data_IF_273536920466
#
_entry.id   IF_273536920466
#
_cell.length_a   1.000
_cell.length_b   1.000
_cell.length_c   1.000
_cell.angle_alpha   90.00
_cell.angle_beta   90.00
_cell.angle_gamma   90.00
#
_symmetry.space_group_name_H-M   'P 1'
#
loop_
_entity.id
_entity.type
_entity.pdbx_description
1 polymer ?
#
# COMPACT_ATOMS: atom_id res chain seq x y z
N UNK A 1 42.94 1.60 -8.60
CA UNK A 1 43.54 1.56 -6.91
C UNK A 1 43.39 3.29 -6.65
N UNK A 2 42.83 3.24 -5.48
CA UNK A 2 42.47 4.30 -4.14
C UNK A 2 40.79 4.34 -4.54
N UNK A 3 40.17 3.44 -3.49
CA UNK A 3 40.27 2.75 -1.79
C UNK A 3 39.33 4.32 -1.25
N UNK A 4 38.25 4.15 -0.47
CA UNK A 4 37.88 4.55 1.23
C UNK A 4 37.34 6.13 0.58
N UNK A 5 36.01 6.57 1.34
CA UNK A 5 35.71 6.13 2.78
C UNK A 5 33.78 6.31 2.88
N UNK A 6 33.17 5.41 3.32
CA UNK A 6 32.65 5.35 5.00
C UNK A 6 32.32 6.21 5.35
N UNK A 7 31.01 7.08 5.45
CA UNK A 7 30.16 7.70 5.95
C UNK A 7 29.06 7.77 6.21
N UNK A 8 28.63 7.03 7.69
CA UNK A 8 27.73 7.21 8.67
C UNK A 8 27.31 8.11 8.74
N UNK A 9 26.18 8.84 8.33
CA UNK A 9 25.27 10.02 9.05
C UNK A 9 24.31 9.90 10.09
N UNK A 10 24.38 9.62 11.22
CA UNK A 10 23.58 9.47 12.39
C UNK A 10 23.50 11.07 12.23
N UNK A 11 22.34 11.53 12.93
CA UNK A 11 21.76 12.79 13.52
C UNK A 11 20.69 13.22 13.09
N UNK A 12 19.58 13.86 13.85
CA UNK A 12 19.54 14.26 15.38
C UNK A 12 17.86 14.15 15.73
N UNK A 13 17.38 13.77 16.81
CA UNK A 13 16.51 14.12 17.14
C UNK A 13 16.08 14.98 17.81
N UNK A 14 15.57 15.77 16.97
CA UNK A 14 14.74 17.62 17.38
C UNK A 14 13.97 17.59 18.41
N UNK A 15 14.12 17.22 19.69
CA UNK A 15 13.27 17.47 20.77
C UNK A 15 13.42 19.31 20.74
N UNK A 16 12.27 19.71 20.86
CA UNK A 16 11.71 21.17 20.85
C UNK A 16 11.26 21.40 21.86
N UNK A 17 12.04 21.57 23.23
CA UNK A 17 11.80 22.19 24.86
C UNK A 17 11.52 23.74 24.03
N UNK A 18 9.78 24.13 24.24
CA UNK A 18 10.36 25.39 23.99
C UNK A 18 9.90 25.89 25.89
N UNK A 19 10.56 26.26 26.13
CA UNK A 19 10.49 26.88 27.55
C UNK A 19 10.37 28.61 27.41
N UNK A 20 9.46 29.03 27.70
CA UNK A 20 8.78 30.61 27.85
C UNK A 20 8.46 30.92 29.08
N UNK A 21 9.05 31.65 30.31
CA UNK A 21 8.96 31.84 31.44
C UNK A 21 8.96 33.78 31.48
N UNK A 22 8.03 34.82 31.26
CA UNK A 22 6.83 34.37 32.72
C UNK A 22 6.01 35.96 32.10
N UNK A 23 4.59 35.33 32.72
CA UNK A 23 3.94 36.70 32.11
C UNK A 23 2.15 36.27 32.07
N UNK A 24 1.86 36.31 33.27
CA UNK A 24 0.55 36.27 34.30
C UNK A 24 -0.89 35.95 33.74
N UNK A 25 -1.24 35.29 34.34
CA UNK A 25 -2.96 35.34 34.13
C UNK A 25 -3.43 34.88 33.59
N UNK A 26 -4.08 33.75 33.10
CA UNK A 26 -5.50 33.32 33.46
C UNK A 26 -5.92 32.04 33.38
N UNK A 27 -6.69 31.27 34.14
CA UNK A 27 -7.40 30.03 34.18
C UNK A 27 -7.45 29.36 33.06
N UNK A 28 -7.25 28.33 32.97
CA UNK A 28 -7.06 27.27 31.83
C UNK A 28 -7.01 25.69 31.95
N UNK A 29 -7.23 25.17 32.82
CA UNK A 29 -6.66 23.30 32.90
C UNK A 29 -6.02 23.76 31.46
N UNK A 30 -4.66 23.01 31.69
CA UNK A 30 -4.11 22.05 30.42
C UNK A 30 -4.98 20.53 30.74
N UNK A 31 -5.78 20.63 29.33
CA UNK A 31 -6.57 19.81 29.24
C UNK A 31 -5.17 18.60 28.77
N UNK A 32 -4.13 17.86 28.96
CA UNK A 32 -3.28 17.01 28.74
C UNK A 32 -4.40 16.17 27.91
N UNK A 33 -4.27 16.41 26.19
CA UNK A 33 -4.96 15.97 24.82
C UNK A 33 -4.57 14.68 25.01
N UNK A 34 -5.13 13.85 25.77
CA UNK A 34 -5.17 12.41 26.07
C UNK A 34 -4.76 11.87 24.51
N UNK A 35 -4.16 11.68 23.40
CA UNK A 35 -3.45 11.11 22.08
C UNK A 35 -4.38 9.55 22.50
N UNK A 36 -5.33 9.57 22.26
CA UNK A 36 -5.87 8.26 21.69
C UNK A 36 -5.13 8.18 20.52
N UNK A 37 -4.48 6.89 20.82
CA UNK A 37 -3.96 6.43 19.93
C UNK A 37 -4.72 5.96 18.77
N UNK A 38 -4.65 6.27 17.31
CA UNK A 38 -5.80 5.44 16.21
C UNK A 38 -5.59 3.89 15.97
N UNK A 39 -6.58 3.13 16.53
CA UNK A 39 -6.25 1.97 16.78
C UNK A 39 -6.05 0.97 15.52
N UNK A 40 -5.97 1.85 14.23
CA UNK A 40 -5.27 1.02 13.26
C UNK A 40 -3.75 1.41 13.27
N UNK A 41 -3.52 2.46 13.68
CA UNK A 41 -1.86 2.46 14.29
C UNK A 41 -1.68 1.41 15.07
N UNK A 42 -2.39 1.46 16.15
CA UNK A 42 -1.75 0.40 17.37
C UNK A 42 -1.47 -1.04 16.81
N UNK A 43 -2.85 -1.10 15.38
CA UNK A 43 -2.83 -2.44 14.94
C UNK A 43 -1.74 -3.04 13.95
N UNK A 44 -1.09 -2.23 13.12
CA UNK A 44 -0.40 -1.58 12.29
C UNK A 44 1.15 -1.84 12.56
N UNK A 45 1.21 -1.03 13.68
CA UNK A 45 2.69 -1.31 14.86
C UNK A 45 2.55 -2.61 15.56
N UNK A 46 1.82 -3.17 15.72
CA UNK A 46 1.75 -4.39 16.11
C UNK A 46 1.94 -5.93 14.99
N UNK A 47 1.33 -5.89 13.86
CA UNK A 47 1.33 -6.57 12.66
C UNK A 47 2.75 -6.45 11.78
N UNK A 48 3.26 -5.08 11.68
CA UNK A 48 3.99 -5.10 10.52
C UNK A 48 5.27 -5.93 10.85
N UNK A 49 5.65 -5.52 11.82
CA UNK A 49 7.20 -5.95 12.51
C UNK A 49 6.83 -7.80 12.21
N UNK A 50 5.96 -8.20 12.45
CA UNK A 50 5.71 -9.56 12.66
C UNK A 50 5.48 -10.22 11.49
N UNK A 51 4.92 -9.48 10.02
CA UNK A 51 4.81 -9.75 8.63
C UNK A 51 6.27 -9.93 8.16
N UNK A 52 6.79 -8.72 8.18
CA UNK A 52 7.73 -8.01 7.66
C UNK A 52 9.48 -9.39 7.93
N UNK A 53 9.10 -9.91 9.25
CA UNK A 53 10.01 -10.98 9.61
C UNK A 53 9.90 -11.93 9.28
N UNK A 54 8.66 -12.62 9.41
CA UNK A 54 7.98 -13.81 8.61
C UNK A 54 8.58 -13.72 7.06
N UNK A 55 8.22 -13.08 6.53
CA UNK A 55 8.63 -12.37 4.97
C UNK A 55 10.16 -12.50 4.63
N UNK A 56 11.13 -11.99 5.31
CA UNK A 56 12.29 -12.06 5.26
C UNK A 56 13.03 -13.38 5.40
N UNK A 57 12.38 -14.06 6.24
CA UNK A 57 12.94 -15.32 6.61
C UNK A 57 12.57 -16.37 5.50
N UNK A 58 11.34 -16.19 5.16
CA UNK A 58 10.78 -17.30 4.43
C UNK A 58 11.09 -16.92 2.77
N UNK A 59 10.88 -15.45 1.98
CA UNK A 59 11.27 -15.27 0.98
C UNK A 59 12.40 -14.24 0.76
N UNK A 60 13.94 -14.84 1.50
CA UNK A 60 14.87 -13.95 1.41
C UNK A 60 15.19 -13.34 0.24
N UNK A 61 15.61 -12.33 0.10
CA UNK A 61 15.77 -10.80 -1.04
C UNK A 61 16.96 -11.63 -1.44
N UNK A 62 17.42 -12.11 -2.43
CA UNK A 62 19.17 -12.08 -3.05
C UNK A 62 18.78 -10.84 -4.07
N UNK A 63 19.97 -10.48 -4.10
CA UNK A 63 20.49 -9.02 -4.23
C UNK A 63 20.31 -9.05 -6.34
N UNK A 64 19.89 -10.10 -6.72
CA UNK A 64 19.47 -10.42 -8.25
C UNK A 64 18.10 -10.57 -8.88
N UNK A 65 17.56 -11.00 -8.41
CA UNK A 65 16.24 -11.62 -8.59
C UNK A 65 14.76 -10.87 -7.62
N UNK A 66 13.82 -10.65 -8.72
CA UNK A 66 12.72 -10.13 -8.09
C UNK A 66 11.82 -11.12 -6.91
N UNK A 67 11.35 -10.12 -5.87
CA UNK A 67 10.65 -10.16 -4.88
C UNK A 67 9.95 -11.74 -4.54
N UNK A 68 10.38 -12.73 -4.75
CA UNK A 68 9.78 -13.90 -4.38
C UNK A 68 8.38 -13.97 -3.87
N UNK A 69 8.20 -13.28 -2.76
CA UNK A 69 6.92 -13.10 -2.77
C UNK A 69 5.64 -12.39 -4.00
N UNK A 70 6.12 -11.41 -4.21
CA UNK A 70 5.52 -10.71 -5.00
C UNK A 70 5.37 -11.72 -6.02
N UNK A 71 5.89 -12.67 -6.63
CA UNK A 71 5.52 -13.81 -7.58
C UNK A 71 4.63 -14.58 -7.38
N UNK A 72 4.27 -14.52 -6.13
CA UNK A 72 3.31 -16.01 -5.23
C UNK A 72 1.49 -15.07 -4.45
N UNK A 73 2.02 -13.53 -4.78
CA UNK A 73 1.01 -13.31 -3.83
C UNK A 73 1.19 -11.94 -3.56
N UNK A 74 0.35 -11.19 -2.56
CA UNK A 74 0.53 -9.61 -2.04
C UNK A 74 -0.37 -9.57 -0.64
N UNK A 75 -0.04 -8.27 0.07
CA UNK A 75 -0.99 -8.43 0.99
C UNK A 75 -1.31 -6.76 1.12
N UNK A 76 -2.73 -6.63 1.77
CA UNK A 76 -3.25 -5.62 2.35
C UNK A 76 -4.01 -5.18 3.50
N UNK A 77 -4.17 -4.13 4.68
CA UNK A 77 -4.43 -4.05 5.69
C UNK A 77 -6.29 -4.02 5.13
N UNK A 78 -6.86 -4.50 5.95
CA UNK A 78 -8.85 -4.37 5.92
C UNK A 78 -9.02 -3.30 6.92
N UNK A 79 -8.46 -2.03 6.88
CA UNK A 79 -9.24 -1.63 7.61
C UNK A 79 -10.71 -0.78 7.64
N UNK A 80 -11.60 -1.66 7.24
CA UNK A 80 -13.05 -1.22 6.67
C UNK A 80 -13.57 -1.51 8.34
N UNK A 81 -13.59 -2.42 9.12
CA UNK A 81 -13.85 -2.51 10.81
C UNK A 81 -12.91 -2.45 11.75
N UNK A 82 -12.93 -1.47 12.10
CA UNK A 82 -12.05 -0.71 13.04
C UNK A 82 -12.10 -1.73 14.60
N UNK A 83 -13.46 -2.61 14.67
CA UNK A 83 -13.47 -3.53 15.69
C UNK A 83 -12.60 -4.92 14.96
N UNK A 84 -12.53 -5.09 14.15
CA UNK A 84 -12.34 -6.59 13.05
C UNK A 84 -11.18 -6.34 12.05
N UNK A 85 -9.57 -5.35 12.54
CA UNK A 85 -8.93 -5.16 11.77
C UNK A 85 -7.54 -6.65 11.70
N UNK A 86 -7.88 -6.10 9.90
CA UNK A 86 -7.03 -8.00 9.45
C UNK A 86 -5.81 -7.32 8.87
N UNK A 87 -4.57 -8.29 8.66
CA UNK A 87 -3.85 -8.00 7.21
C UNK A 87 -4.46 -9.00 6.31
N UNK A 88 -4.30 -9.23 5.29
CA UNK A 88 -4.88 -9.73 3.94
C UNK A 88 -4.38 -10.41 3.17
N UNK A 89 -3.60 -11.97 2.85
CA UNK A 89 -2.64 -11.73 2.10
C UNK A 89 -3.73 -12.82 0.99
N UNK A 90 -3.20 -12.19 -0.11
CA UNK A 90 -3.89 -12.75 -1.84
C UNK A 90 -3.03 -13.64 -2.11
N UNK A 91 -2.96 -14.62 -2.56
CA UNK A 91 -2.44 -15.92 -2.86
C UNK A 91 -2.52 -16.30 -4.26
N UNK A 92 -1.57 -16.21 -4.87
CA UNK A 92 -1.69 -17.08 -6.58
C UNK A 92 -1.16 -17.96 -6.16
N UNK A 93 -0.07 -18.63 -5.34
CA UNK A 93 0.78 -19.84 -5.50
C UNK A 93 0.45 -20.50 -3.80
N UNK A 94 -0.50 -20.57 -3.44
CA UNK A 94 -0.42 -21.31 -1.80
C UNK A 94 -0.06 -22.91 -1.36
N UNK A 95 0.49 -23.19 -2.52
CA UNK A 95 0.47 -25.01 -2.53
C UNK A 95 2.48 -24.82 -2.67
N UNK A 96 3.09 -24.18 -2.60
CA UNK A 96 4.42 -23.82 -2.41
C UNK A 96 5.08 -24.25 -1.46
N UNK A 97 6.56 -24.85 -0.71
CA UNK A 97 6.54 -25.02 0.40
C UNK A 97 7.09 -23.61 1.11
N UNK A 98 7.55 -22.49 0.33
CA UNK A 98 7.86 -21.62 1.25
C UNK A 98 6.49 -20.88 1.55
N UNK A 99 5.36 -20.61 1.16
CA UNK A 99 4.14 -20.14 0.98
C UNK A 99 3.48 -21.35 2.39
N UNK A 100 3.39 -22.62 2.55
CA UNK A 100 3.08 -23.13 3.65
C UNK A 100 3.91 -23.02 4.54
N UNK A 101 5.05 -22.67 4.87
CA UNK A 101 5.96 -22.43 5.69
C UNK A 101 5.19 -21.01 6.29
N UNK A 102 5.07 -19.79 5.56
CA UNK A 102 4.74 -18.79 5.45
C UNK A 102 3.10 -18.65 6.04
N UNK A 103 2.65 -19.09 5.72
CA UNK A 103 1.26 -19.22 6.13
C UNK A 103 1.29 -19.72 7.28
N UNK A 104 1.96 -20.81 7.90
CA UNK A 104 1.82 -21.39 8.81
C UNK A 104 2.60 -20.85 10.30
N UNK A 105 3.26 -20.25 9.84
CA UNK A 105 4.22 -19.22 10.92
C UNK A 105 3.15 -17.82 11.45
N UNK A 106 2.86 -17.18 9.82
CA UNK A 106 1.52 -15.90 10.16
C UNK A 106 0.40 -16.24 11.43
N UNK A 107 0.11 -17.36 10.69
CA UNK A 107 -1.26 -18.36 11.40
C UNK A 107 -1.04 -18.36 13.33
N UNK A 108 0.28 -18.88 13.71
CA UNK A 108 0.29 -18.78 14.56
C UNK A 108 1.14 -17.66 15.76
N UNK A 109 1.68 -16.61 14.65
CA UNK A 109 1.74 -15.40 15.46
C UNK A 109 0.93 -14.32 15.45
N UNK A 110 0.54 -14.80 14.36
CA UNK A 110 -1.25 -13.38 14.37
C UNK A 110 -2.21 -13.92 14.73
N UNK A 111 -3.05 -15.13 14.63
CA UNK A 111 -3.85 -15.64 15.08
C UNK A 111 -4.81 -15.61 14.35
N UNK A 112 -6.35 -15.20 14.79
CA UNK A 112 -7.16 -14.48 13.92
C UNK A 112 -7.03 -12.95 13.37
N UNK A 113 -5.95 -12.39 13.40
CA UNK A 113 -5.18 -11.29 12.63
C UNK A 113 -5.11 -11.33 11.18
N UNK A 114 -4.86 -12.29 10.85
CA UNK A 114 -4.37 -12.74 9.35
C UNK A 114 -5.43 -13.79 8.61
N UNK A 115 -5.59 -13.27 7.71
CA UNK A 115 -6.51 -13.81 6.57
C UNK A 115 -6.02 -14.14 5.44
N UNK A 116 -5.91 -15.87 5.04
CA UNK A 116 -5.28 -16.20 3.42
C UNK A 116 -6.34 -15.96 2.32
N UNK A 117 -6.68 -15.42 1.48
CA UNK A 117 -7.52 -15.49 0.47
C UNK A 117 -6.62 -15.76 -0.69
N UNK A 118 -7.02 -17.25 -1.81
CA UNK A 118 -6.90 -17.70 -2.78
C UNK A 118 -7.10 -16.37 -4.45
N UNK A 119 -6.07 -15.77 -4.48
CA UNK A 119 -6.30 -14.71 -5.18
C UNK A 119 -7.33 -15.24 -6.59
N UNK A 120 -8.18 -14.46 -7.37
CA UNK A 120 -8.51 -14.75 -9.08
C UNK A 120 -7.66 -14.59 -9.99
N UNK A 121 -6.78 -13.43 -9.86
CA UNK A 121 -5.97 -13.30 -10.78
C UNK A 121 -4.41 -12.75 -9.71
N UNK A 122 -3.00 -13.54 -10.79
CA UNK A 122 -2.28 -13.18 -10.38
C UNK A 122 -1.46 -11.79 -10.00
N UNK A 123 -1.48 -11.51 -8.58
CA UNK A 123 -1.69 -10.22 -8.14
C UNK A 123 0.01 -9.15 -8.80
N UNK A 124 0.90 -9.93 -9.37
CA UNK A 124 2.06 -9.28 -9.78
C UNK A 124 1.49 -9.19 -11.57
N UNK A 125 0.49 -9.92 -12.50
CA UNK A 125 0.18 -9.99 -13.64
C UNK A 125 -0.82 -8.37 -13.20
N UNK A 126 -1.61 -8.37 -12.76
CA UNK A 126 -2.30 -6.62 -12.41
C UNK A 126 -1.95 -5.56 -11.85
N UNK A 127 -0.72 -5.43 -11.12
CA UNK A 127 0.24 -4.67 -11.49
C UNK A 127 0.90 -4.22 -12.65
N UNK A 128 1.73 -4.91 -12.75
CA UNK A 128 2.44 -5.07 -14.70
C UNK A 128 0.89 -4.27 -15.65
N UNK A 129 0.28 -5.14 -15.42
CA UNK A 129 -1.29 -5.02 -16.49
C UNK A 129 -1.13 -3.08 -16.09
N UNK A 130 -1.54 -2.46 -14.67
CA UNK A 130 -2.28 -1.45 -14.27
C UNK A 130 -1.09 0.13 -14.80
N UNK A 131 0.22 -0.71 -14.95
CA UNK A 131 1.50 0.25 -15.25
C UNK A 131 1.06 0.21 -16.86
N UNK A 132 0.59 -0.60 -17.53
CA UNK A 132 0.61 -0.67 -19.22
C UNK A 132 -0.42 0.04 -19.43
N UNK A 133 -1.77 -0.02 -18.87
CA UNK A 133 -2.81 0.71 -18.85
C UNK A 133 -2.44 2.14 -18.60
N UNK A 134 -2.28 2.29 -17.64
CA UNK A 134 -1.83 3.58 -17.68
C UNK A 134 -0.91 4.61 -18.67
N UNK A 135 -0.25 3.95 -19.54
CA UNK A 135 0.47 4.59 -20.63
C UNK A 135 -0.56 4.76 -21.56
N UNK A 136 -1.20 3.80 -21.76
CA UNK A 136 -2.21 3.69 -22.72
C UNK A 136 -3.68 5.06 -22.34
N UNK A 137 -4.06 4.92 -21.14
CA UNK A 137 -5.01 6.09 -20.93
C UNK A 137 -4.12 7.29 -20.81
N UNK A 138 -3.00 7.51 -20.60
CA UNK A 138 -2.18 8.92 -20.72
C UNK A 138 -2.46 9.51 -21.91
N UNK A 139 -2.29 8.54 -23.16
CA UNK A 139 -2.32 8.73 -24.17
C UNK A 139 -4.09 8.79 -24.85
N UNK A 140 -4.59 8.37 -23.95
CA UNK A 140 -6.47 8.81 -24.52
C UNK A 140 -6.87 9.86 -24.15
N UNK A 141 -6.30 9.90 -23.22
CA UNK A 141 -7.34 11.07 -22.18
C UNK A 141 -6.34 12.65 -23.15
N UNK A 142 -5.26 12.54 -23.12
CA UNK A 142 -4.63 13.79 -24.11
C UNK A 142 -3.64 14.73 -23.14
N UNK A 143 -3.14 15.59 -23.85
CA UNK A 143 -2.45 16.46 -22.65
C UNK A 143 -3.38 17.36 -21.93
N UNK A 144 -3.08 17.95 -20.59
CA UNK A 144 -3.87 18.55 -19.76
C UNK A 144 -4.80 18.20 -19.18
N UNK A 145 -5.16 16.97 -19.34
CA UNK A 145 -6.41 16.55 -18.28
C UNK A 145 -5.90 15.35 -17.76
N UNK A 146 -6.63 15.28 -16.62
CA UNK A 146 -6.52 14.18 -14.96
C UNK A 146 -6.77 12.59 -15.17
N UNK A 147 -5.58 11.91 -15.38
CA UNK A 147 -6.29 10.31 -15.34
C UNK A 147 -5.49 9.41 -13.69
N UNK A 148 -6.63 8.79 -13.11
CA UNK A 148 -5.36 7.45 -12.55
C UNK A 148 -5.95 6.20 -12.89
N UNK A 149 -4.95 5.58 -12.57
CA UNK A 149 -4.80 4.29 -12.96
C UNK A 149 -3.98 3.32 -12.24
N UNK A 150 -4.89 2.33 -11.08
CA UNK A 150 -4.40 1.99 -10.53
C UNK A 150 -4.82 0.20 -10.09
N UNK A 151 -4.36 -0.41 -9.20
CA UNK A 151 -4.21 -1.82 -9.29
C UNK A 151 -5.27 -1.76 -7.63
N UNK A 152 -6.54 -1.91 -7.59
CA UNK A 152 -6.82 -1.97 -6.53
C UNK A 152 -6.85 -3.36 -6.30
N UNK A 153 -6.29 -3.87 -5.35
CA UNK A 153 -5.81 -5.13 -4.25
C UNK A 153 -7.14 -5.76 -4.11
N UNK A 154 -8.37 -5.17 -2.97
CA UNK A 154 -8.79 -5.73 -2.12
C UNK A 154 -10.32 -6.62 -2.95
N UNK A 155 -10.15 -5.50 -4.65
CA UNK A 155 -11.16 -5.90 -5.01
C UNK A 155 -10.72 -6.62 -6.92
N UNK A 156 -9.57 -6.86 -6.42
CA UNK A 156 -8.90 -7.77 -7.22
C UNK A 156 -8.51 -7.06 -9.22
N UNK A 157 -8.93 -5.75 -8.98
CA UNK A 157 -9.30 -5.35 -10.28
C UNK A 157 -8.56 -4.16 -10.67
N UNK A 158 -8.20 -3.42 -11.63
CA UNK A 158 -7.07 -2.17 -12.30
C UNK A 158 -8.60 -0.72 -11.95
N UNK A 159 -8.51 0.41 -11.27
CA UNK A 159 -9.16 1.15 -11.37
C UNK A 159 -8.82 2.17 -12.29
N UNK A 160 -10.13 2.30 -13.01
CA UNK A 160 -9.46 3.76 -13.99
C UNK A 160 -10.52 4.94 -13.74
N UNK A 161 -9.61 5.85 -13.22
CA UNK A 161 -10.48 7.25 -13.50
C UNK A 161 -10.07 8.45 -13.94
N UNK A 162 -11.13 8.33 -15.21
CA UNK A 162 -10.71 9.52 -16.55
C UNK A 162 -11.78 9.87 -16.79
N UNK A 163 -12.07 10.91 -17.54
CA UNK A 163 -13.17 11.22 -18.98
C UNK A 163 -12.24 10.68 -20.45
N UNK A 164 -13.20 9.71 -20.80
CA UNK A 164 -13.09 8.67 -21.78
C UNK A 164 -14.58 8.81 -22.55
N UNK A 165 -14.44 9.21 -24.10
CA UNK A 165 -15.38 8.55 -24.93
C UNK A 165 -15.94 7.01 -24.32
N UNK A 166 -17.19 6.76 -25.39
CA UNK A 166 -17.45 5.62 -25.26
C UNK A 166 -16.56 4.62 -26.26
N UNK A 167 -16.21 5.04 -27.44
CA UNK A 167 -15.23 4.37 -28.19
C UNK A 167 -13.83 4.41 -27.82
N UNK A 168 -13.46 4.72 -26.72
CA UNK A 168 -12.00 4.62 -25.99
C UNK A 168 -12.18 3.69 -24.54
N UNK A 169 -13.34 3.80 -24.40
CA UNK A 169 -13.65 2.53 -23.71
C UNK A 169 -13.76 1.05 -24.00
N UNK A 170 -14.54 1.20 -25.10
CA UNK A 170 -14.38 0.11 -25.61
C UNK A 170 -13.26 -0.21 -26.21
N UNK A 171 -12.05 0.80 -26.70
CA UNK A 171 -10.86 0.27 -27.04
C UNK A 171 -10.34 -0.57 -26.22
N UNK A 172 -10.30 0.19 -24.72
CA UNK A 172 -9.60 -0.28 -23.32
C UNK A 172 -10.54 -1.65 -23.07
N UNK A 173 -11.51 -2.14 -23.24
CA UNK A 173 -12.07 -3.17 -22.56
C UNK A 173 -11.72 -4.32 -23.83
N UNK A 174 -11.54 -4.01 -25.25
CA UNK A 174 -11.49 -4.85 -26.65
C UNK A 174 -9.91 -5.01 -26.04
N UNK A 175 -9.37 -4.02 -25.56
CA UNK A 175 -7.57 -4.66 -25.75
C UNK A 175 -7.23 -5.66 -24.14
N UNK A 176 -7.64 -5.34 -23.52
CA UNK A 176 -7.69 -5.68 -22.18
C UNK A 176 -8.50 -6.76 -21.51
N UNK A 177 -10.14 -6.95 -22.32
CA UNK A 177 -10.83 -7.21 -21.12
C UNK A 177 -11.37 -6.85 -20.20
N UNK A 178 -13.00 -6.89 -19.91
CA UNK A 178 -13.69 -6.83 -19.19
C UNK A 178 -13.41 -6.66 -17.79
N UNK A 179 -12.92 -8.38 -17.39
CA UNK A 179 -13.03 -8.57 -16.34
C UNK A 179 -11.98 -8.02 -15.75
N UNK A 180 -10.57 -7.17 -16.03
CA UNK A 180 -9.89 -6.59 -15.05
C UNK A 180 -10.27 -5.27 -14.96
N UNK A 181 -11.10 -4.74 -16.00
CA UNK A 181 -11.41 -2.89 -15.67
C UNK A 181 -12.45 -2.45 -14.27
N UNK A 182 -12.02 -1.62 -14.32
CA UNK A 182 -13.35 -0.73 -13.43
C UNK A 182 -13.21 0.76 -13.89
N UNK A 183 -13.80 1.16 -14.96
CA UNK A 183 -13.87 2.61 -15.00
C UNK A 183 -15.11 3.58 -14.82
N UNK A 184 -14.76 4.36 -14.45
CA UNK A 184 -15.30 5.13 -13.36
C UNK A 184 -16.09 6.63 -14.60
N UNK A 185 -15.20 6.55 -15.46
CA UNK A 185 -15.68 7.78 -16.53
C UNK A 185 -16.05 9.29 -15.77
N UNK A 186 -15.25 9.41 -14.73
CA UNK A 186 -15.07 10.81 -13.73
C UNK A 186 -12.92 11.15 -14.03
N UNK A 187 -13.29 12.49 -13.98
CA UNK A 187 -11.64 13.05 -13.99
C UNK A 187 -11.57 12.91 -12.21
N UNK A 188 -10.32 12.38 -12.07
CA UNK A 188 -10.42 12.41 -10.79
C UNK A 188 -10.05 13.78 -10.14
N UNK A 189 -10.45 13.90 -8.37
CA UNK A 189 -10.24 15.02 -7.85
C UNK A 189 -8.98 15.67 -8.29
N UNK A 190 -8.58 16.96 -8.16
CA UNK A 190 -7.48 17.55 -8.64
C UNK A 190 -6.51 17.39 -7.01
N UNK A 191 -5.76 16.52 -7.08
CA UNK A 191 -4.63 16.34 -6.27
C UNK A 191 -4.13 18.13 -5.40
N UNK A 192 -4.84 18.18 -4.31
CA UNK A 192 -4.40 19.31 -3.03
C UNK A 192 -2.96 19.38 -3.50
N UNK A 193 -2.74 20.20 -3.94
CA UNK A 193 -1.06 20.44 -4.13
C UNK A 193 -0.56 21.15 -2.39
N UNK A 194 -0.11 20.61 -1.70
CA UNK A 194 0.60 20.54 -0.73
C UNK A 194 1.70 21.68 -0.79
N UNK A 195 1.18 22.75 -1.45
CA UNK A 195 2.14 24.05 -1.58
C UNK A 195 1.68 25.16 -0.84
N UNK A 196 1.62 25.04 0.73
CA UNK A 196 1.55 25.68 1.83
C UNK A 196 2.05 24.66 3.33
N UNK A 197 2.61 24.04 3.71
CA UNK A 197 3.36 23.92 4.83
C UNK A 197 4.57 23.96 5.11
#
# INVERSE_FOLDING_TARGET
MVQTRLGVTACIVMLVLAACHNGSNDVGYSKQAIHQIDPIVEFQREVIPIVEDVLAKQFPVDNAKNDAFLEQGTLYFDNKDIRNLKVVLLIDQPDTQEMKAFRKELEQKLEDKVIFKKAKHNPKFLSELAKEIAIDVTVLVGKGKLSTVYYNISDECIDIEAKLTDAQIEHLIGKYGSDYLRITNKEPAPGILLDEF
#
